data_IF_151684337850
#
_entry.id   IF_151684337850
#
_cell.length_a   1.000
_cell.length_b   1.000
_cell.length_c   1.000
_cell.angle_alpha   90.00
_cell.angle_beta   90.00
_cell.angle_gamma   90.00
#
_symmetry.space_group_name_H-M   'P 1'
#
loop_
_entity.id
_entity.type
_entity.pdbx_description
1 polymer ?
#
# COMPACT_ATOMS: atom_id res chain seq x y z
N UNK A 1 -10.09 -15.10 22.82
CA UNK A 1 -10.51 -14.44 22.60
C UNK A 1 -11.57 -13.35 23.04
N UNK A 2 -11.78 -12.02 22.96
CA UNK A 2 -12.70 -11.23 24.20
C UNK A 2 -14.07 -11.83 23.33
N UNK A 3 -15.25 -12.05 23.70
CA UNK A 3 -16.22 -11.92 23.40
C UNK A 3 -17.18 -11.05 23.42
N UNK A 4 -16.77 -9.87 22.42
CA UNK A 4 -17.73 -8.95 22.74
C UNK A 4 -18.46 -9.50 21.75
N UNK A 5 -20.12 -9.21 22.35
CA UNK A 5 -21.81 -9.42 21.56
C UNK A 5 -21.67 -8.44 20.86
N UNK A 6 -21.87 -8.63 19.44
CA UNK A 6 -21.79 -7.72 18.29
C UNK A 6 -23.25 -6.83 18.54
N UNK A 7 -23.47 -5.63 18.16
CA UNK A 7 -24.56 -4.57 18.91
C UNK A 7 -25.68 -4.77 17.71
N UNK A 8 -27.10 -5.07 18.17
CA UNK A 8 -28.20 -5.55 16.80
C UNK A 8 -27.84 -4.67 15.68
N UNK A 9 -27.89 -5.15 14.52
CA UNK A 9 -27.86 -4.50 12.99
C UNK A 9 -26.66 -4.57 12.53
N UNK A 10 -25.65 -5.07 13.42
CA UNK A 10 -24.37 -5.29 12.72
C UNK A 10 -23.87 -6.75 12.54
N UNK A 11 -23.08 -6.69 11.60
CA UNK A 11 -22.49 -8.19 11.58
C UNK A 11 -21.38 -8.48 10.97
N UNK A 12 -20.93 -9.37 11.66
CA UNK A 12 -19.30 -9.33 11.83
C UNK A 12 -18.83 -10.47 10.73
N UNK A 13 -17.90 -9.89 9.40
CA UNK A 13 -17.10 -9.96 8.24
C UNK A 13 -16.07 -10.30 8.21
N UNK A 14 -15.45 -11.40 7.28
CA UNK A 14 -13.76 -11.45 6.70
C UNK A 14 -13.61 -9.64 6.59
N UNK A 15 -12.77 -9.40 6.03
CA UNK A 15 -12.01 -8.05 4.80
C UNK A 15 -12.66 -8.68 3.58
N UNK A 16 -11.99 -9.79 3.47
CA UNK A 16 -12.07 -10.30 1.89
C UNK A 16 -13.47 -10.40 1.41
N UNK A 17 -14.34 -10.99 2.43
CA UNK A 17 -15.95 -10.42 2.01
C UNK A 17 -16.25 -9.55 1.41
N UNK A 18 -15.77 -8.03 1.58
CA UNK A 18 -15.93 -7.13 1.63
C UNK A 18 -15.06 -6.19 0.52
N UNK A 19 -13.73 -6.55 0.64
CA UNK A 19 -12.68 -6.40 -0.39
C UNK A 19 -11.69 -6.97 -1.03
N UNK A 20 -11.28 -6.77 -2.38
CA UNK A 20 -10.09 -7.62 -2.89
C UNK A 20 -8.62 -7.08 -1.85
N UNK A 21 -8.01 -7.85 -1.99
CA UNK A 21 -7.62 -8.02 -0.61
C UNK A 21 -5.50 -8.80 -1.49
N UNK A 22 -4.90 -7.66 -1.66
CA UNK A 22 -3.54 -7.67 -1.94
C UNK A 22 -2.27 -7.66 -1.52
N UNK A 23 -1.17 -8.29 -1.88
CA UNK A 23 -0.17 -8.10 -1.18
C UNK A 23 0.78 -7.11 -2.07
N UNK A 24 1.77 -5.63 -1.53
CA UNK A 24 2.48 -5.58 -2.36
C UNK A 24 3.39 -6.18 -3.20
N UNK A 25 4.36 -5.76 -3.80
CA UNK A 25 5.73 -6.35 -4.49
C UNK A 25 6.74 -5.16 -4.78
N UNK A 26 7.87 -5.54 -4.91
CA UNK A 26 8.90 -5.21 -4.68
C UNK A 26 9.82 -5.72 -6.18
N UNK A 27 10.13 -5.18 -7.06
CA UNK A 27 11.10 -5.14 -8.14
C UNK A 27 12.58 -6.00 -7.73
N UNK A 28 12.77 -7.13 -8.53
CA UNK A 28 14.13 -7.78 -8.05
C UNK A 28 15.08 -8.12 -8.96
N UNK A 29 16.54 -7.55 -8.58
CA UNK A 29 17.39 -6.94 -7.46
C UNK A 29 16.23 -5.41 -7.50
N UNK A 30 16.02 -5.13 -5.95
CA UNK A 30 15.57 -4.01 -5.64
C UNK A 30 16.32 -2.77 -5.41
N UNK A 31 17.42 -2.79 -5.74
CA UNK A 31 18.87 -1.99 -5.62
C UNK A 31 18.92 -1.67 -7.65
N UNK A 32 18.19 -2.33 -8.30
CA UNK A 32 19.11 -2.20 -9.66
C UNK A 32 18.31 -0.94 -10.40
N UNK A 33 19.19 0.00 -10.69
CA UNK A 33 18.55 1.60 -11.25
C UNK A 33 17.52 1.90 -12.57
N UNK A 34 17.61 0.67 -12.89
CA UNK A 34 16.70 0.50 -14.19
C UNK A 34 14.73 0.28 -13.46
N UNK A 35 14.80 0.20 -12.48
CA UNK A 35 13.43 0.12 -12.29
C UNK A 35 13.01 1.60 -11.62
N UNK A 36 14.03 2.58 -11.65
CA UNK A 36 13.89 3.64 -11.00
C UNK A 36 13.89 4.76 -12.32
N UNK A 37 13.09 6.20 -11.95
CA UNK A 37 13.09 7.05 -12.65
C UNK A 37 12.77 8.43 -11.51
N UNK A 38 13.26 9.72 -12.53
CA UNK A 38 13.65 10.69 -11.97
C UNK A 38 11.60 11.09 -11.68
N UNK A 39 11.03 10.93 -11.99
CA UNK A 39 9.76 11.26 -12.30
C UNK A 39 8.78 10.10 -12.77
N UNK A 40 6.89 10.02 -12.31
CA UNK A 40 6.51 8.76 -12.46
C UNK A 40 5.21 8.46 -11.95
N UNK A 41 4.97 7.26 -12.03
CA UNK A 41 4.38 6.48 -11.12
C UNK A 41 5.10 6.48 -9.49
N UNK A 42 4.85 7.02 -8.07
CA UNK A 42 5.07 6.62 -7.25
C UNK A 42 5.66 5.20 -6.87
N UNK A 43 6.45 4.95 -5.60
CA UNK A 43 6.24 4.06 -4.90
C UNK A 43 6.73 4.08 -3.61
N UNK A 44 5.10 3.46 -3.24
CA UNK A 44 5.34 4.00 -1.48
C UNK A 44 5.82 2.55 -0.52
N UNK A 45 7.02 3.38 0.50
CA UNK A 45 7.38 2.84 1.25
C UNK A 45 6.94 3.27 2.87
N UNK A 46 7.61 2.30 3.51
CA UNK A 46 7.16 2.55 5.00
C UNK A 46 7.54 4.48 5.17
N UNK A 47 8.56 5.00 4.95
CA UNK A 47 9.11 6.09 5.21
C UNK A 47 8.18 7.38 4.65
N UNK A 48 7.71 6.91 4.09
CA UNK A 48 6.13 7.59 3.12
C UNK A 48 4.99 7.71 4.08
N UNK A 49 5.17 6.24 4.55
CA UNK A 49 3.63 6.62 5.51
C UNK A 49 3.99 7.08 6.98
N UNK A 50 5.49 7.07 7.16
CA UNK A 50 5.84 7.75 8.52
C UNK A 50 5.73 9.11 8.61
N UNK A 51 6.00 9.62 7.45
CA UNK A 51 5.85 11.03 7.09
C UNK A 51 4.67 11.43 6.72
N UNK A 52 3.58 10.94 6.50
CA UNK A 52 2.08 10.90 6.34
C UNK A 52 1.01 10.77 7.27
N UNK A 53 -0.10 11.08 7.28
CA UNK A 53 -0.84 11.26 8.15
C UNK A 53 -1.95 9.88 7.54
N UNK A 54 -2.81 10.55 7.18
CA UNK A 54 -4.06 9.83 6.49
C UNK A 54 -3.61 9.40 5.13
N UNK A 55 -3.75 10.41 4.59
CA UNK A 55 -3.51 10.65 3.16
C UNK A 55 -2.17 10.16 2.56
N UNK A 56 -2.01 9.75 1.58
CA UNK A 56 -0.87 9.60 0.70
C UNK A 56 -1.06 10.54 -0.31
N UNK A 57 -0.11 11.52 -0.72
CA UNK A 57 -0.11 12.39 -1.95
C UNK A 57 0.71 12.14 -2.70
N UNK A 58 2.39 12.23 -2.11
CA UNK A 58 3.25 11.62 -2.63
C UNK A 58 4.76 10.65 -1.79
N UNK A 59 5.06 10.57 -3.00
CA UNK A 59 6.41 9.37 -2.75
C UNK A 59 7.63 10.15 -2.78
N UNK A 60 8.75 9.28 -2.54
CA UNK A 60 10.27 9.88 -2.02
C UNK A 60 11.27 9.13 -3.41
N UNK A 61 10.03 7.76 -3.61
CA UNK A 61 11.13 7.39 -5.04
C UNK A 61 9.78 7.43 -6.30
N UNK A 62 9.90 7.20 -7.45
CA UNK A 62 9.73 6.74 -8.58
C UNK A 62 10.17 5.74 -9.08
N UNK A 63 9.36 5.16 -9.87
CA UNK A 63 9.04 3.90 -10.75
C UNK A 63 9.30 3.87 -12.63
N UNK A 64 9.89 3.26 -12.98
CA UNK A 64 10.11 3.38 -14.43
C UNK A 64 9.30 2.54 -14.89
N UNK A 65 8.82 2.39 -16.57
CA UNK A 65 7.75 2.01 -16.90
C UNK A 65 8.03 0.17 -16.54
N UNK A 66 9.37 -0.07 -16.71
CA UNK A 66 10.05 -1.61 -16.43
C UNK A 66 9.88 -1.99 -15.05
N UNK A 67 10.30 -0.99 -14.27
CA UNK A 67 9.52 -1.19 -12.88
C UNK A 67 8.15 -1.40 -12.14
N UNK A 68 7.11 -0.55 -13.06
CA UNK A 68 5.69 -0.43 -12.35
C UNK A 68 5.21 -1.92 -12.79
N UNK A 69 5.98 -2.64 -14.07
CA UNK A 69 5.27 -4.02 -14.99
C UNK A 69 6.16 -4.64 -13.48
N UNK A 70 6.72 -4.58 -13.11
CA UNK A 70 7.17 -5.69 -12.10
C UNK A 70 6.45 -5.29 -10.41
N UNK A 71 5.78 -4.58 -10.46
CA UNK A 71 5.17 -3.94 -8.92
C UNK A 71 3.91 -4.31 -9.09
N UNK A 72 3.04 -3.51 -7.91
CA UNK A 72 1.97 -3.85 -7.53
C UNK A 72 1.31 -2.60 -7.98
N UNK A 73 0.88 -1.89 -8.69
CA UNK A 73 -0.06 -0.97 -8.90
C UNK A 73 -1.79 -0.92 -8.21
N UNK A 74 -1.46 0.44 -7.91
CA UNK A 74 -2.65 1.10 -6.88
C UNK A 74 -3.55 2.65 -7.30
N UNK A 75 -4.30 2.81 -7.10
CA UNK A 75 -4.89 3.40 -7.56
C UNK A 75 -5.15 4.48 -6.31
N UNK A 76 -6.05 6.11 -6.70
CA UNK A 76 -6.40 7.09 -5.68
C UNK A 76 -7.83 6.25 -5.01
N UNK A 77 -7.74 6.03 -3.97
CA UNK A 77 -8.73 5.78 -3.17
C UNK A 77 -8.72 4.26 -2.68
N UNK A 78 -7.86 3.70 -2.85
CA UNK A 78 -7.36 2.61 -2.50
C UNK A 78 -6.79 2.52 -0.83
N UNK A 79 -6.92 1.84 0.14
CA UNK A 79 -7.00 1.87 1.43
C UNK A 79 -5.30 0.33 2.03
N UNK A 80 -4.32 1.48 2.07
CA UNK A 80 -3.28 -0.07 2.19
C UNK A 80 -2.69 0.38 3.56
N UNK A 81 -2.09 -0.61 3.54
CA UNK A 81 -1.81 -1.02 5.49
C UNK A 81 -0.06 -1.83 5.58
N UNK A 82 0.56 -1.29 6.20
CA UNK A 82 1.91 -1.36 6.97
C UNK A 82 1.84 -2.73 7.00
N UNK A 83 2.45 -3.77 6.62
CA UNK A 83 2.66 -4.92 7.27
C UNK A 83 4.22 -5.23 8.06
N UNK A 84 4.92 -4.47 7.77
CA UNK A 84 6.07 -4.43 8.41
C UNK A 84 6.86 -2.97 8.65
N UNK A 85 8.30 -2.45 9.63
CA UNK A 85 8.14 -1.44 10.25
C UNK A 85 7.40 -0.72 10.83
N UNK A 86 6.64 0.14 10.56
CA UNK A 86 5.21 0.57 11.83
C UNK A 86 4.00 0.03 11.33
N UNK A 87 3.74 -1.57 11.82
CA UNK A 87 2.70 -2.28 11.77
C UNK A 87 1.49 -1.48 11.72
N UNK A 88 0.75 -2.25 10.95
CA UNK A 88 -1.12 -1.53 11.09
C UNK A 88 -1.56 -0.29 11.09
N UNK A 89 -0.75 0.49 9.95
CA UNK A 89 -0.86 1.95 10.08
C UNK A 89 -1.95 1.98 8.44
N UNK A 90 -2.86 2.07 8.91
CA UNK A 90 -3.66 2.36 7.32
C UNK A 90 -3.66 3.46 6.86
N UNK A 91 -3.76 3.81 5.59
CA UNK A 91 -3.41 4.88 4.91
C UNK A 91 -4.36 4.81 3.34
N UNK A 92 -4.94 5.86 3.12
CA UNK A 92 -5.72 5.99 1.76
C UNK A 92 -4.85 6.83 0.75
N UNK A 93 -4.57 6.68 -0.30
CA UNK A 93 -4.29 6.96 -1.40
C UNK A 93 -5.27 8.28 -2.24
N UNK A 94 -4.37 9.41 -2.69
CA UNK A 94 -4.96 10.15 -3.23
C UNK A 94 -3.87 10.64 -3.89
N UNK A 95 -3.15 9.41 -4.73
CA UNK A 95 -2.48 9.33 -5.68
C UNK A 95 -2.53 8.24 -6.89
N UNK A 96 -2.05 7.84 -7.80
CA UNK A 96 -1.75 6.41 -8.43
C UNK A 96 -0.16 6.13 -8.13
N UNK A 97 0.35 5.07 -7.35
CA UNK A 97 1.32 4.19 -7.29
C UNK A 97 1.94 2.83 -7.29
N UNK A 98 2.89 2.96 -7.11
CA UNK A 98 2.77 1.28 -6.73
C UNK A 98 3.40 1.43 -4.85
N UNK A 99 3.41 -0.08 -4.87
CA UNK A 99 3.35 -0.64 -3.07
C UNK A 99 4.41 -1.80 -3.22
N UNK A 100 5.38 -1.04 -2.21
CA UNK A 100 6.55 -2.02 -1.66
C UNK A 100 5.66 -3.34 -0.72
N UNK A 101 6.54 -4.52 -1.07
CA UNK A 101 6.50 -5.85 -0.43
C UNK A 101 6.11 -5.67 1.26
N UNK A 102 5.78 -5.33 2.04
CA UNK A 102 5.72 -4.29 2.79
C UNK A 102 4.65 -3.79 3.62
N UNK A 103 3.32 -4.00 2.27
CA UNK A 103 2.06 -3.45 2.65
C UNK A 103 0.92 -4.70 1.88
N UNK A 104 -0.27 -4.40 2.23
CA UNK A 104 -1.19 -4.91 1.85
C UNK A 104 -2.17 -3.97 1.13
N UNK A 105 -3.04 -4.26 0.16
CA UNK A 105 -3.87 -3.32 -0.23
C UNK A 105 -5.75 -3.94 -0.25
#
# INVERSE_FOLDING_TARGET
MHNHKVPDGWRRLKIGDIAQVGRGASPRPIQDPKWFADSGIGWIRIEDVTSSRKYIEKTKQYLSEEGVSKSVFVDRGDLIMSICGTIGRPMILNMQACIHDGFVV
#
